data_IF_229210210279
#
_entry.id   IF_229210210279
#
_cell.length_a   1.000
_cell.length_b   1.000
_cell.length_c   1.000
_cell.angle_alpha   90.00
_cell.angle_beta   90.00
_cell.angle_gamma   90.00
#
_symmetry.space_group_name_H-M   'P 1'
#
loop_
_entity.id
_entity.type
_entity.pdbx_description
1 polymer ?
#
# COMPACT_ATOMS: atom_id res chain seq x y z
N UNK A 1 8.58 -9.07 -25.61
CA UNK A 1 7.63 -8.66 -23.86
C UNK A 1 8.13 -10.07 -23.26
N UNK A 2 8.07 -11.36 -23.99
CA UNK A 2 8.04 -12.54 -23.70
C UNK A 2 9.75 -12.87 -22.48
N UNK A 3 10.85 -12.22 -22.94
CA UNK A 3 12.06 -12.33 -22.39
C UNK A 3 12.55 -12.47 -20.86
N UNK A 4 11.41 -11.79 -20.32
CA UNK A 4 11.97 -11.29 -19.07
C UNK A 4 10.81 -12.21 -18.22
N UNK A 5 9.86 -12.82 -18.42
CA UNK A 5 8.68 -13.63 -17.59
C UNK A 5 9.82 -14.92 -17.29
N UNK A 6 10.90 -15.49 -17.70
CA UNK A 6 11.37 -16.60 -17.09
C UNK A 6 12.80 -16.11 -15.97
N UNK A 7 12.50 -14.93 -15.81
CA UNK A 7 13.97 -15.06 -14.96
C UNK A 7 13.25 -14.30 -13.83
N UNK A 8 14.16 -14.76 -12.10
CA UNK A 8 13.88 -14.08 -11.13
C UNK A 8 13.82 -12.70 -11.20
N UNK A 9 13.46 -11.92 -10.37
CA UNK A 9 13.18 -10.32 -10.09
C UNK A 9 14.90 -9.64 -9.56
N UNK A 10 15.52 -10.50 -8.96
CA UNK A 10 16.47 -10.05 -8.41
C UNK A 10 17.99 -10.49 -9.53
N UNK A 11 17.51 -11.42 -10.34
CA UNK A 11 18.78 -11.76 -11.68
C UNK A 11 18.35 -10.67 -12.25
N UNK A 12 16.98 -9.39 -12.36
CA UNK A 12 16.79 -8.84 -13.40
C UNK A 12 16.85 -7.45 -12.68
N UNK A 13 17.18 -7.24 -11.41
CA UNK A 13 17.74 -6.06 -11.29
C UNK A 13 19.42 -6.26 -11.14
N UNK A 14 19.87 -6.92 -11.18
CA UNK A 14 21.54 -7.14 -11.09
C UNK A 14 21.48 -6.76 -13.03
N UNK A 15 21.21 -7.07 -14.06
CA UNK A 15 20.86 -7.02 -15.49
C UNK A 15 20.65 -5.06 -15.78
N UNK A 16 19.66 -4.77 -14.75
CA UNK A 16 19.35 -3.55 -14.46
C UNK A 16 20.49 -2.38 -14.32
N UNK A 17 20.85 -3.19 -13.51
CA UNK A 17 22.05 -2.38 -12.78
C UNK A 17 23.60 -2.67 -13.81
N UNK A 18 23.62 -3.58 -14.40
CA UNK A 18 24.46 -3.89 -15.52
C UNK A 18 24.10 -2.69 -16.98
N UNK A 19 23.02 -1.93 -16.85
CA UNK A 19 22.77 -0.96 -17.98
C UNK A 19 21.85 -1.44 -18.87
N UNK A 20 20.56 -2.40 -18.13
CA UNK A 20 19.79 -2.49 -19.30
C UNK A 20 18.58 -2.03 -18.88
N UNK A 21 18.06 -0.88 -19.16
CA UNK A 21 17.19 0.22 -18.58
C UNK A 21 15.52 -0.41 -19.04
N UNK A 22 15.61 -1.28 -20.08
CA UNK A 22 14.05 -1.78 -20.23
C UNK A 22 13.33 -2.36 -19.01
N UNK A 23 14.03 -3.13 -18.32
CA UNK A 23 14.38 -4.06 -17.41
C UNK A 23 13.38 -3.03 -16.12
N UNK A 24 13.74 -1.95 -16.12
CA UNK A 24 13.27 -0.80 -15.13
C UNK A 24 11.18 -0.70 -15.08
N UNK A 25 10.85 -0.44 -16.63
CA UNK A 25 9.65 -0.66 -16.88
C UNK A 25 9.54 -1.79 -16.83
N UNK A 26 9.47 -2.96 -17.19
CA UNK A 26 9.27 -4.55 -17.05
C UNK A 26 8.29 -4.56 -15.76
N UNK A 27 9.36 -4.19 -14.95
CA UNK A 27 8.89 -4.55 -13.50
C UNK A 27 7.73 -3.42 -12.94
N UNK A 28 7.93 -2.09 -13.13
CA UNK A 28 7.43 -1.28 -12.93
C UNK A 28 5.69 -1.60 -13.21
N UNK A 29 5.75 -2.38 -14.89
CA UNK A 29 4.23 -2.88 -15.27
C UNK A 29 4.09 -4.16 -14.89
N UNK A 30 5.05 -4.90 -14.15
CA UNK A 30 4.64 -6.20 -13.50
C UNK A 30 4.07 -6.20 -12.13
N UNK A 31 4.57 -4.93 -11.09
CA UNK A 31 4.45 -5.12 -9.63
C UNK A 31 2.94 -3.51 -9.59
N UNK A 32 2.45 -2.98 -10.71
CA UNK A 32 1.59 -1.92 -11.02
C UNK A 32 0.13 -2.25 -10.22
N UNK A 33 -0.11 -3.92 -10.63
CA UNK A 33 -1.36 -4.64 -10.31
C UNK A 33 -1.22 -4.50 -8.55
N UNK A 34 -0.25 -4.91 -7.97
CA UNK A 34 0.31 -4.85 -6.69
C UNK A 34 -0.32 -3.24 -5.78
N UNK A 35 0.76 -2.35 -6.99
CA UNK A 35 0.34 -0.82 -5.92
C UNK A 35 -0.89 -0.33 -6.14
N UNK A 36 -1.23 -0.91 -6.94
CA UNK A 36 -3.27 -0.74 -7.10
C UNK A 36 -4.15 -1.52 -6.14
N UNK A 37 -3.78 -2.62 -5.65
CA UNK A 37 -4.09 -3.41 -4.74
C UNK A 37 -3.65 -3.06 -3.13
N UNK A 38 -2.84 -2.62 -2.95
CA UNK A 38 -2.60 -1.44 -1.79
C UNK A 38 -3.17 -0.40 -1.43
N UNK A 39 -3.13 0.60 -2.67
CA UNK A 39 -3.62 2.34 -2.76
C UNK A 39 -5.14 1.76 -2.43
N UNK A 40 -5.77 1.17 -2.97
CA UNK A 40 -7.28 0.52 -2.75
C UNK A 40 -7.58 0.53 -1.19
N UNK A 41 -6.29 -0.75 -0.75
CA UNK A 41 -6.86 -0.95 0.23
C UNK A 41 -6.48 0.20 1.45
N UNK A 42 -5.54 1.15 1.58
CA UNK A 42 -4.83 2.16 2.25
C UNK A 42 -6.13 3.37 1.81
N UNK A 43 -6.67 3.43 0.83
CA UNK A 43 -7.77 4.68 0.73
C UNK A 43 -8.87 4.37 2.14
N UNK A 44 -8.95 3.24 2.19
CA UNK A 44 -10.10 3.28 3.51
C UNK A 44 -9.85 3.51 4.71
N UNK A 45 -8.26 4.18 4.87
CA UNK A 45 -7.45 5.00 6.23
C UNK A 45 -7.48 6.52 5.42
N UNK A 46 -6.99 6.74 4.72
CA UNK A 46 -7.53 8.22 3.98
C UNK A 46 -6.66 8.34 3.05
N UNK A 47 -6.87 9.77 2.42
CA UNK A 47 -5.99 10.20 1.04
C UNK A 47 -7.10 9.65 -0.59
N UNK A 48 -6.69 9.65 -1.40
CA UNK A 48 -7.60 9.93 -2.98
C UNK A 48 -6.64 8.75 -3.40
N UNK A 49 -7.30 7.90 -3.99
CA UNK A 49 -6.85 6.77 -4.45
C UNK A 49 -5.81 7.08 -5.57
N UNK A 50 -6.15 7.80 -6.52
CA UNK A 50 -5.17 8.28 -7.81
C UNK A 50 -3.95 8.77 -7.06
N UNK A 51 -3.53 9.56 -5.61
CA UNK A 51 -2.69 10.10 -5.21
C UNK A 51 -2.08 8.88 -4.51
N UNK A 52 -2.27 7.84 -3.90
CA UNK A 52 -2.02 6.69 -3.21
C UNK A 52 -1.54 5.68 -4.20
N UNK A 53 -2.34 5.83 -5.47
CA UNK A 53 -1.68 4.99 -6.85
C UNK A 53 -0.15 5.70 -7.00
N UNK A 54 0.08 7.08 -7.40
CA UNK A 54 1.48 7.92 -7.80
C UNK A 54 2.37 7.17 -6.27
N UNK A 55 1.91 7.83 -5.14
CA UNK A 55 3.20 7.59 -3.97
C UNK A 55 3.68 5.76 -3.94
N UNK A 56 2.40 4.93 -4.16
CA UNK A 56 2.91 3.61 -3.94
C UNK A 56 3.94 3.15 -5.43
N UNK A 57 3.80 4.03 -6.50
CA UNK A 57 4.70 3.69 -7.77
C UNK A 57 6.06 4.47 -7.53
N UNK A 58 6.01 5.45 -6.52
CA UNK A 58 7.05 6.04 -6.02
C UNK A 58 7.83 5.32 -5.04
N UNK A 59 7.09 4.42 -4.46
CA UNK A 59 7.84 3.31 -3.29
C UNK A 59 8.35 2.33 -4.19
N UNK A 60 7.47 1.85 -5.08
CA UNK A 60 8.17 0.66 -5.77
C UNK A 60 9.74 1.49 -6.35
N UNK A 61 9.30 2.00 -7.14
CA UNK A 61 10.91 2.86 -8.35
C UNK A 61 11.64 2.99 -6.90
N UNK A 62 11.50 3.51 -5.61
CA UNK A 62 12.34 3.54 -4.75
C UNK A 62 13.27 2.03 -4.51
N UNK A 63 12.17 0.76 -4.35
CA UNK A 63 12.44 -0.20 -3.74
C UNK A 63 13.43 -1.29 -5.03
N UNK A 64 13.14 -0.50 -6.39
CA UNK A 64 13.85 -0.95 -7.77
C UNK A 64 15.04 -0.48 -7.79
N UNK A 65 15.74 0.44 -7.46
CA UNK A 65 17.06 1.69 -6.99
C UNK A 65 17.65 0.72 -5.92
N UNK A 66 17.18 0.51 -4.49
CA UNK A 66 17.55 0.41 -3.50
C UNK A 66 18.07 -0.75 -3.03
N UNK A 67 17.02 -2.03 -3.61
CA UNK A 67 17.37 -3.56 -3.32
C UNK A 67 19.01 -4.25 -3.62
N UNK A 68 19.38 -4.67 -2.34
CA UNK A 68 20.18 -5.35 -2.74
C UNK A 68 20.54 -6.76 -2.20
N UNK A 69 20.67 -7.31 -3.34
CA UNK A 69 20.69 -9.27 -3.61
C UNK A 69 20.91 -10.02 -2.52
N UNK A 70 22.11 -9.26 -2.11
CA UNK A 70 22.98 -10.02 -1.22
C UNK A 70 21.95 -10.03 0.65
N UNK A 71 20.95 -9.09 0.49
CA UNK A 71 20.30 -9.59 1.88
C UNK A 71 19.40 -10.66 1.40
N UNK A 72 18.85 -11.63 2.35
CA UNK A 72 17.96 -12.70 3.08
C UNK A 72 16.52 -12.67 2.57
N UNK A 73 16.62 -11.09 1.61
CA UNK A 73 14.78 -11.22 1.61
C UNK A 73 14.72 -11.24 0.03
N UNK A 74 13.58 -11.55 -0.21
CA UNK A 74 13.41 -11.98 -1.79
C UNK A 74 12.50 -10.12 -2.08
N UNK A 75 12.91 -9.84 -3.73
CA UNK A 75 12.74 -8.46 -4.19
C UNK A 75 11.10 -7.96 -4.23
N UNK A 76 10.37 -9.19 -4.28
CA UNK A 76 8.47 -9.06 -3.88
C UNK A 76 8.42 -8.57 -2.25
N UNK A 77 9.50 -9.21 -1.23
CA UNK A 77 9.01 -8.75 -0.12
C UNK A 77 9.39 -7.46 0.64
N UNK A 78 10.61 -6.81 -0.17
CA UNK A 78 11.59 -5.80 0.13
C UNK A 78 10.84 -4.27 -0.85
N UNK A 79 10.14 -4.80 -1.91
CA UNK A 79 9.14 -4.20 -2.64
C UNK A 79 7.88 -3.64 -1.95
N UNK A 80 7.38 -4.86 -1.36
CA UNK A 80 6.10 -5.05 -0.20
C UNK A 80 5.96 -4.05 1.02
N UNK A 81 7.40 -3.66 1.38
CA UNK A 81 7.58 -2.63 2.45
C UNK A 81 7.37 -1.72 1.70
N UNK A 82 8.45 -1.35 0.94
CA UNK A 82 8.59 -0.04 0.36
C UNK A 82 7.13 0.42 -0.28
N UNK A 83 6.66 -0.28 -0.35
CA UNK A 83 5.06 0.49 -1.24
C UNK A 83 4.43 0.99 -0.10
N UNK A 84 4.33 -0.13 0.77
CA UNK A 84 3.30 0.18 2.26
C UNK A 84 3.80 1.54 3.04
N UNK A 85 5.21 1.38 3.31
CA UNK A 85 5.53 2.95 3.81
C UNK A 85 5.66 4.19 3.23
N UNK A 86 5.79 3.81 1.95
CA UNK A 86 5.01 5.47 0.67
C UNK A 86 3.97 5.71 1.03
N UNK A 87 3.35 5.32 0.81
CA UNK A 87 1.90 5.36 0.71
C UNK A 87 1.34 5.41 2.32
N UNK A 88 1.79 4.86 3.30
CA UNK A 88 1.48 5.32 4.79
C UNK A 88 1.65 6.83 4.85
N UNK A 89 3.06 6.81 4.69
CA UNK A 89 3.86 8.44 4.90
C UNK A 89 2.95 9.46 3.97
N UNK A 90 2.35 9.18 2.85
CA UNK A 90 1.80 9.76 2.10
C UNK A 90 0.31 10.32 2.73
N UNK A 91 -0.23 9.64 3.47
CA UNK A 91 -1.57 9.55 4.32
C UNK A 91 -1.23 10.14 5.54
N UNK A 92 0.09 9.51 5.92
CA UNK A 92 -0.52 10.55 7.31
C UNK A 92 0.31 12.24 6.80
N UNK A 93 0.95 12.43 6.02
CA UNK A 93 1.10 13.64 5.91
C UNK A 93 0.12 14.87 5.25
N UNK A 94 -0.80 14.09 4.75
CA UNK A 94 -2.35 14.57 4.26
C UNK A 94 -3.40 14.67 5.36
N UNK A 95 -3.22 13.76 5.73
CA UNK A 95 -3.82 13.81 7.50
C UNK A 95 -3.83 15.33 8.47
N UNK A 96 -2.20 15.04 8.46
CA UNK A 96 -1.78 16.73 9.31
C UNK A 96 -1.97 18.00 8.13
N UNK A 97 -1.93 17.77 6.89
CA UNK A 97 -2.09 18.97 6.40
C UNK A 97 -3.73 19.42 7.02
N UNK A 98 -4.28 18.30 7.13
CA UNK A 98 -6.20 18.62 7.54
C UNK A 98 -6.21 19.40 8.45
N UNK A 99 -5.59 19.14 9.28
CA UNK A 99 -5.76 19.25 10.70
C UNK A 99 -5.00 20.88 11.16
N UNK A 100 -4.10 21.54 10.30
CA UNK A 100 -3.09 22.58 10.38
C UNK A 100 -4.41 23.51 10.21
N UNK A 101 -4.46 24.76 11.12
CA UNK A 101 -5.65 26.11 10.56
C UNK A 101 -4.29 26.52 9.93
N UNK A 102 -4.71 27.40 8.96
CA UNK A 102 -4.12 28.10 8.06
C UNK A 102 -3.48 29.55 8.70
N UNK A 103 -2.67 29.21 9.21
CA UNK A 103 -1.69 29.98 10.09
C UNK A 103 -0.65 29.87 11.15
N UNK A 104 -0.09 28.71 10.86
CA UNK A 104 1.47 28.39 11.10
C UNK A 104 2.31 28.60 10.36
N UNK A 105 3.24 29.55 10.26
CA UNK A 105 4.72 29.63 9.45
C UNK A 105 5.42 28.47 10.28
N UNK A 106 5.48 27.20 9.20
CA UNK A 106 6.58 25.96 9.92
C UNK A 106 7.98 26.50 9.48
N UNK A 107 8.71 26.53 9.93
CA UNK A 107 10.14 26.61 9.69
C UNK A 107 10.54 25.16 9.01
N UNK A 108 11.81 25.05 8.00
CA UNK A 108 11.74 24.67 6.91
C UNK A 108 13.35 23.80 7.64
N UNK A 109 13.57 24.12 8.78
CA UNK A 109 14.79 23.09 9.67
C UNK A 109 14.88 22.33 10.14
N UNK A 110 14.19 21.55 9.81
CA UNK A 110 13.95 20.26 10.84
C UNK A 110 14.81 19.30 9.54
N UNK A 111 16.03 19.00 9.87
CA UNK A 111 16.78 17.95 9.19
C UNK A 111 16.42 16.48 9.74
N UNK A 112 15.47 16.04 10.63
CA UNK A 112 15.54 15.23 11.66
C UNK A 112 14.58 13.76 10.99
N UNK A 113 13.97 14.12 9.81
CA UNK A 113 12.85 13.08 9.27
C UNK A 113 14.16 12.44 8.29
N UNK A 114 15.28 12.54 8.06
CA UNK A 114 16.28 11.33 7.18
C UNK A 114 16.75 10.30 8.11
N UNK A 115 17.19 10.72 9.12
CA UNK A 115 18.17 9.51 10.03
C UNK A 115 17.50 8.61 10.76
N UNK A 116 16.44 8.90 11.07
CA UNK A 116 14.75 7.39 11.47
C UNK A 116 14.08 6.87 10.48
N UNK A 117 14.54 7.31 8.94
CA UNK A 117 14.43 6.21 8.32
C UNK A 117 15.48 4.70 7.81
N UNK A 118 16.86 5.18 8.31
CA UNK A 118 17.70 3.50 8.03
C UNK A 118 17.38 2.77 9.61
N UNK A 119 17.25 3.21 10.46
CA UNK A 119 17.27 2.58 11.69
C UNK A 119 15.85 1.79 11.81
N UNK A 120 14.85 2.06 11.09
CA UNK A 120 13.75 1.08 11.49
C UNK A 120 13.41 0.20 10.42
N UNK A 121 14.50 -0.28 9.44
CA UNK A 121 14.08 -1.36 8.37
C UNK A 121 15.35 -2.51 9.09
N UNK A 122 15.65 -2.60 10.45
CA UNK A 122 16.55 -3.15 10.68
C UNK A 122 15.86 -3.93 12.07
N UNK A 123 14.94 -3.45 12.68
CA UNK A 123 14.45 -3.75 13.41
C UNK A 123 13.19 -5.34 13.26
N UNK A 124 14.22 -6.28 13.26
CA UNK A 124 14.02 -7.50 13.96
C UNK A 124 12.52 -8.18 13.48
N UNK A 125 12.68 -9.35 12.63
CA UNK A 125 12.18 -10.63 12.71
C UNK A 125 12.11 -11.40 13.31
N UNK A 126 11.72 -11.28 14.46
CA UNK A 126 11.82 -11.85 15.89
C UNK A 126 10.52 -13.14 15.37
N UNK A 127 10.49 -13.87 15.25
CA UNK A 127 9.42 -14.62 14.84
C UNK A 127 8.25 -15.41 15.88
N UNK A 128 8.61 -14.62 17.09
CA UNK A 128 7.40 -14.34 17.88
C UNK A 128 6.46 -12.63 17.91
N UNK A 129 7.28 -11.92 17.72
CA UNK A 129 6.84 -11.14 16.73
C UNK A 129 5.33 -11.21 15.93
N UNK A 130 6.50 -11.76 14.43
CA UNK A 130 5.59 -12.12 13.40
C UNK A 130 4.32 -13.26 13.89
N UNK A 131 4.43 -14.13 15.47
CA UNK A 131 3.13 -14.75 15.28
C UNK A 131 2.26 -13.71 16.22
N UNK A 132 2.69 -13.15 16.99
CA UNK A 132 1.56 -11.97 17.41
C UNK A 132 1.07 -10.85 16.96
N UNK A 133 1.85 -10.43 15.90
CA UNK A 133 1.42 -9.49 14.80
C UNK A 133 0.19 -10.11 14.19
N UNK A 134 0.33 -11.53 13.55
CA UNK A 134 -0.70 -12.25 12.79
C UNK A 134 -1.75 -12.72 13.79
N UNK A 135 -1.51 -12.97 14.61
CA UNK A 135 -2.89 -13.16 15.85
C UNK A 135 -3.59 -12.01 16.07
N UNK A 136 -2.78 -10.75 16.08
CA UNK A 136 -3.78 -9.31 16.51
C UNK A 136 -4.47 -8.93 15.30
N UNK A 137 -3.72 -9.15 13.97
CA UNK A 137 -4.33 -9.15 12.44
C UNK A 137 -5.72 -9.94 12.29
N UNK A 138 -5.22 -11.25 12.67
CA UNK A 138 -6.58 -11.76 12.49
C UNK A 138 -7.67 -11.48 13.31
N UNK A 139 -7.18 -11.25 14.74
CA UNK A 139 -8.35 -10.87 15.81
C UNK A 139 -9.21 -9.61 15.12
N UNK A 140 -8.05 -8.70 14.65
CA UNK A 140 -9.12 -7.26 13.86
C UNK A 140 -9.78 -7.47 13.07
N UNK A 141 -9.31 -8.08 12.56
CA UNK A 141 -10.16 -8.79 10.96
C UNK A 141 -11.26 -9.40 11.33
N UNK A 142 -11.56 -10.26 12.42
CA UNK A 142 -12.40 -10.93 13.13
C UNK A 142 -13.47 -9.79 13.78
N UNK A 143 -12.53 -8.73 14.14
CA UNK A 143 -13.56 -7.78 14.81
C UNK A 143 -14.19 -6.79 13.68
N UNK A 144 -13.66 -6.70 12.44
CA UNK A 144 -14.01 -5.62 11.50
C UNK A 144 -15.01 -6.43 11.08
N UNK A 145 -15.25 -8.06 10.37
CA UNK A 145 -15.96 -8.34 9.79
C UNK A 145 -17.72 -8.49 10.62
N UNK A 146 -17.40 -8.35 12.14
CA UNK A 146 -18.60 -8.23 13.11
C UNK A 146 -19.38 -7.02 12.78
N UNK A 147 -18.57 -5.99 12.91
CA UNK A 147 -18.72 -4.46 12.71
C UNK A 147 -19.37 -4.17 11.48
N UNK A 148 -18.92 -5.02 10.65
CA UNK A 148 -19.79 -4.79 8.63
C UNK A 148 -21.19 -5.15 8.92
N UNK A 149 -21.87 -4.66 8.27
CA UNK A 149 -22.98 -5.28 7.69
C UNK A 149 -22.89 -6.61 6.44
N UNK A 150 -23.45 -7.89 6.08
CA UNK A 150 -23.16 -8.63 5.12
C UNK A 150 -23.08 -7.72 3.97
N UNK A 151 -24.11 -6.39 3.72
CA UNK A 151 -23.44 -6.09 2.75
C UNK A 151 -22.09 -5.26 2.29
N UNK A 152 -22.20 -4.57 3.63
CA UNK A 152 -20.77 -3.87 3.34
C UNK A 152 -19.47 -4.99 3.31
N UNK A 153 -19.48 -6.26 3.66
CA UNK A 153 -18.51 -7.14 3.81
C UNK A 153 -18.59 -8.02 2.36
N UNK A 154 -18.96 -7.93 1.93
CA UNK A 154 -19.45 -8.05 0.34
C UNK A 154 -18.88 -7.12 -0.89
N UNK A 155 -19.35 -6.23 -0.44
CA UNK A 155 -18.74 -4.62 -1.16
C UNK A 155 -16.99 -4.73 -0.75
N UNK A 156 -16.74 -4.69 0.20
CA UNK A 156 -15.15 -4.69 0.53
C UNK A 156 -14.34 -5.83 0.54
N UNK A 157 -15.08 -7.17 0.17
CA UNK A 157 -14.26 -7.90 -0.72
C UNK A 157 -14.04 -7.51 -1.36
N UNK A 158 -15.09 -7.30 -2.71
CA UNK A 158 -14.91 -7.19 -4.28
C UNK A 158 -14.06 -6.31 -4.70
N UNK A 159 -14.31 -5.07 -3.52
CA UNK A 159 -13.66 -3.90 -3.53
C UNK A 159 -11.80 -3.94 -3.30
N UNK A 160 -11.77 -4.86 -2.53
CA UNK A 160 -10.24 -5.35 -2.63
C UNK A 160 -10.01 -6.20 -3.44
N UNK A 161 -10.53 -7.03 -4.12
CA UNK A 161 -10.28 -8.17 -5.08
C UNK A 161 -9.99 -6.90 -6.37
N UNK A 162 -10.68 -5.51 -6.49
CA UNK A 162 -9.72 -4.95 -7.41
C UNK A 162 -11.22 -4.32 -8.74
N UNK A 163 -12.28 -4.61 -8.23
CA UNK A 163 -13.07 -4.22 -8.72
C UNK A 163 -13.73 -3.00 -8.28
N UNK A 164 -13.96 -2.05 -9.30
CA UNK A 164 -14.26 -0.48 -9.72
C UNK A 164 -16.07 -0.97 -8.96
N UNK A 165 -16.06 0.66 -8.43
CA UNK A 165 -17.68 0.81 -8.35
C UNK A 165 -18.64 0.69 -8.53
N UNK A 166 -18.46 0.98 -10.39
CA UNK A 166 -19.92 0.50 -11.13
C UNK A 166 -19.88 -0.89 -11.03
N UNK A 167 -18.73 -1.86 -11.21
CA UNK A 167 -18.43 -2.91 -11.15
C UNK A 167 -19.62 -4.07 -10.14
N UNK A 168 -18.75 -3.65 -8.97
CA UNK A 168 -19.15 -3.87 -7.79
C UNK A 168 -20.84 -3.51 -7.61
N UNK A 169 -21.85 -2.80 -8.79
CA UNK A 169 -22.73 -2.40 -8.37
C UNK A 169 -23.70 -3.18 -9.08
N UNK A 170 -22.84 -3.89 -10.38
CA UNK A 170 -23.43 -4.89 -11.46
C UNK A 170 -23.52 -6.12 -10.51
N UNK A 171 -22.06 -6.85 -10.04
CA UNK A 171 -22.36 -7.83 -9.50
C UNK A 171 -23.23 -8.04 -8.62
N UNK A 172 -23.56 -7.03 -7.96
CA UNK A 172 -24.91 -7.05 -6.27
C UNK A 172 -26.08 -6.53 -7.07
N UNK A 173 -26.15 -6.21 -8.36
CA UNK A 173 -27.49 -5.87 -8.64
C UNK A 173 -27.84 -4.68 -7.98
N UNK A 174 -27.11 -3.37 -6.94
CA UNK A 174 -27.27 -2.69 -7.03
C UNK A 174 -26.97 -1.32 -7.76
N UNK A 175 -27.66 -0.15 -6.82
CA UNK A 175 -26.85 1.44 -7.84
C UNK A 175 -25.59 1.71 -7.23
N UNK A 176 -24.91 1.92 -7.66
CA UNK A 176 -23.38 2.68 -7.99
C UNK A 176 -23.05 4.10 -6.87
N UNK A 177 -24.31 4.61 -6.72
CA UNK A 177 -24.56 5.76 -5.41
C UNK A 177 -25.05 4.21 -4.35
N UNK A 178 -25.63 3.60 -3.73
CA UNK A 178 -25.44 2.51 -2.49
C UNK A 178 -24.38 1.97 -2.40
N UNK A 179 -23.46 1.25 -3.80
CA UNK A 179 -22.12 0.65 -3.68
C UNK A 179 -21.11 2.28 -2.80
N UNK A 180 -21.23 3.67 -3.34
CA UNK A 180 -20.41 4.40 -2.84
C UNK A 180 -20.78 4.55 -1.37
N UNK A 181 -21.98 4.36 -1.02
CA UNK A 181 -22.09 4.67 0.58
C UNK A 181 -21.73 3.67 1.21
N UNK A 182 -22.05 2.61 0.62
CA UNK A 182 -21.41 1.58 1.49
C UNK A 182 -19.69 1.39 1.79
N UNK A 183 -18.86 2.01 1.25
CA UNK A 183 -17.70 2.27 0.72
C UNK A 183 -17.37 3.25 2.27
N UNK A 184 -18.01 4.33 1.81
CA UNK A 184 -17.98 5.37 3.04
C UNK A 184 -18.22 5.14 4.14
N UNK A 185 -19.17 4.30 4.50
CA UNK A 185 -19.59 4.04 6.12
C UNK A 185 -18.35 2.93 6.24
N UNK A 186 -18.21 1.77 5.64
CA UNK A 186 -16.79 0.91 6.10
C UNK A 186 -15.51 1.97 6.26
N UNK A 187 -15.76 2.49 5.23
CA UNK A 187 -14.20 4.03 5.63
C UNK A 187 -14.82 4.42 7.37
N UNK A 188 -15.55 4.44 7.61
CA UNK A 188 -15.85 5.56 8.83
C UNK A 188 -15.78 4.79 9.90
N UNK A 189 -16.25 3.74 9.86
CA UNK A 189 -16.16 2.43 11.10
C UNK A 189 -14.74 1.98 10.50
N UNK A 190 -13.95 1.68 9.30
CA UNK A 190 -12.51 1.42 9.91
C UNK A 190 -11.94 2.63 10.57
N UNK A 191 -12.13 3.50 10.38
CA UNK A 191 -11.16 4.60 10.62
C UNK A 191 -11.04 5.09 12.56
N UNK A 192 -12.33 4.24 13.15
CA UNK A 192 -12.74 3.96 14.70
C UNK A 192 -11.40 3.35 15.03
N UNK A 193 -11.32 1.84 14.77
CA UNK A 193 -10.47 0.98 14.92
C UNK A 193 -8.83 1.80 14.94
N UNK A 194 -8.40 3.11 13.94
CA UNK A 194 -6.87 3.59 14.28
C UNK A 194 -7.09 4.60 14.59
#
# INVERSE_FOLDING_TARGET
>A
MCRYNEMTDEALIERLRAGESAIADYLMEKYKGLVRKKARAMFLIGGDTDDLIQEGMIGLFKAVRDYQPDRESSFQSFANICIDRQIYTAIKSSNRQKHQPLNTYVSLSDGEAEENFRDSCVEHDNPESILIDRENVASLENEMKKSLSPLENRVLQLYLDGNGYMDIARILGKTPKSIDNALQRIRGKIKSYF
#
